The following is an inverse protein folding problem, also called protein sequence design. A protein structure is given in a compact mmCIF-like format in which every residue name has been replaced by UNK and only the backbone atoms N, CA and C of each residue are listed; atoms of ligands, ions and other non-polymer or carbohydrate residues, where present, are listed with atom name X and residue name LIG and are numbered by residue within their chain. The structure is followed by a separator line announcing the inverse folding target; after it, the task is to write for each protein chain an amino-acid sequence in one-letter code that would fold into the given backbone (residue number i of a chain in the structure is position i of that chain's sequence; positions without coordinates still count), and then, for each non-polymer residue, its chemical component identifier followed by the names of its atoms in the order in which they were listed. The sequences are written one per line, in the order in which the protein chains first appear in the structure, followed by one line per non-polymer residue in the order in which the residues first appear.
data_IF_884602549254
#
_entry.id   IF_884602549254
#
_cell.length_a   1.000
_cell.length_b   1.000
_cell.length_c   1.000
_cell.angle_alpha   90.00
_cell.angle_beta   90.00
_cell.angle_gamma   90.00
#
_symmetry.space_group_name_H-M   'P 1'
#
loop_
_entity.id
_entity.type
_entity.pdbx_description
1 polymer ?
#
# COMPACT_ATOMS: atom_id res chain seq x y z
N UNK A 1 -16.94 15.56 23.08
CA UNK A 1 -15.93 15.71 22.84
C UNK A 1 -15.54 14.65 21.69
N UNK A 2 -14.78 15.34 20.24
CA UNK A 2 -14.57 13.98 19.28
C UNK A 2 -13.60 13.19 20.05
N UNK A 3 -13.62 11.94 19.54
CA UNK A 3 -12.45 10.97 20.56
C UNK A 3 -11.34 11.58 19.48
N UNK A 4 -9.95 11.55 19.99
CA UNK A 4 -8.96 11.74 19.29
C UNK A 4 -8.80 10.39 18.55
N UNK A 5 -8.10 10.05 17.16
CA UNK A 5 -7.59 9.11 17.16
C UNK A 5 -6.69 8.21 17.47
N UNK A 6 -6.38 7.08 17.97
CA UNK A 6 -4.91 6.79 18.36
C UNK A 6 -3.90 6.50 17.05
N UNK A 7 -3.13 6.20 17.32
CA UNK A 7 -1.67 6.05 16.55
C UNK A 7 -1.96 5.04 15.35
N UNK A 8 -2.73 4.10 15.46
CA UNK A 8 -2.85 2.99 14.62
C UNK A 8 -3.98 3.22 13.53
N UNK A 9 -4.90 4.48 14.01
CA UNK A 9 -6.29 4.73 13.10
C UNK A 9 -5.64 5.91 12.53
N UNK A 10 -4.79 6.79 12.82
CA UNK A 10 -3.89 7.62 11.93
C UNK A 10 -2.94 6.87 10.98
N UNK A 11 -2.34 5.85 11.28
CA UNK A 11 -1.69 5.39 10.42
C UNK A 11 -2.11 4.84 9.44
N UNK A 12 -3.80 3.88 9.77
CA UNK A 12 -4.53 3.07 8.75
C UNK A 12 -5.53 4.23 7.90
N UNK A 13 -5.57 5.30 8.34
CA UNK A 13 -5.82 6.48 7.33
C UNK A 13 -5.12 7.01 6.19
N UNK A 14 -3.60 7.24 6.77
CA UNK A 14 -2.67 7.15 5.89
C UNK A 14 -2.65 6.10 4.83
N UNK A 15 -2.90 4.87 5.15
CA UNK A 15 -2.54 4.08 4.53
C UNK A 15 -3.70 3.75 3.33
N UNK A 16 -4.32 4.42 3.63
CA UNK A 16 -6.05 4.38 2.74
C UNK A 16 -5.41 5.91 1.83
N UNK A 17 -5.27 6.61 2.12
CA UNK A 17 -4.73 7.71 1.00
C UNK A 17 -3.60 6.69 0.33
N UNK A 18 -2.96 6.37 0.67
CA UNK A 18 -2.00 5.77 0.08
C UNK A 18 -2.64 4.41 -0.86
N UNK A 19 -3.41 3.69 -0.81
CA UNK A 19 -3.95 2.84 -1.66
C UNK A 19 -4.94 3.48 -2.92
N UNK A 20 -5.75 5.14 -2.52
CA UNK A 20 -5.87 5.80 -3.27
C UNK A 20 -5.14 6.27 -4.45
N UNK A 21 -3.84 6.87 -4.26
CA UNK A 21 -2.63 7.48 -4.94
C UNK A 21 -1.89 6.01 -5.71
N UNK A 22 -2.19 4.77 -5.18
CA UNK A 22 -2.03 3.68 -5.79
C UNK A 22 -2.68 3.30 -7.08
N UNK A 23 -4.25 3.48 -6.50
CA UNK A 23 -4.72 3.40 -7.80
C UNK A 23 -4.72 4.43 -8.99
N UNK A 24 -4.43 5.65 -8.40
CA UNK A 24 -4.80 6.74 -9.45
C UNK A 24 -3.32 6.67 -10.33
N UNK A 25 -2.05 6.15 -10.09
CA UNK A 25 -0.66 5.83 -10.35
C UNK A 25 -1.02 4.57 -11.73
N UNK A 26 -1.67 3.64 -10.92
CA UNK A 26 -1.40 2.50 -12.07
C UNK A 26 -2.92 2.71 -13.29
N UNK A 27 -3.84 3.47 -12.86
CA UNK A 27 -4.39 4.08 -13.59
C UNK A 27 -4.49 4.79 -15.14
N UNK A 28 -3.38 5.96 -14.22
CA UNK A 28 -2.78 7.18 -15.33
C UNK A 28 -1.81 6.23 -16.08
N UNK A 29 -0.81 5.06 -15.61
CA UNK A 29 0.17 4.54 -16.12
C UNK A 29 -1.02 3.65 -16.93
N UNK A 30 -2.05 3.05 -17.15
CA UNK A 30 -2.53 1.86 -17.97
C UNK A 30 -2.94 3.12 -19.02
N UNK A 31 -3.33 3.98 -18.78
CA UNK A 31 -3.77 4.80 -20.10
C UNK A 31 -2.18 5.01 -21.08
N UNK A 32 -1.74 5.34 -19.90
CA UNK A 32 0.35 5.49 -20.98
C UNK A 32 0.50 4.49 -21.81
N UNK A 33 -0.03 3.25 -21.37
CA UNK A 33 0.69 1.81 -22.32
C UNK A 33 -0.14 1.54 -23.37
N UNK A 34 1.06 1.39 -24.45
CA UNK A 34 -0.23 1.04 -25.81
C UNK A 34 -0.68 -0.55 -25.82
N UNK A 35 0.39 -1.20 -25.10
CA UNK A 35 0.91 -2.62 -25.41
C UNK A 35 -0.88 -3.47 -24.37
N UNK A 36 -1.60 -4.12 -25.13
CA UNK A 36 -2.55 -4.58 -24.24
C UNK A 36 -2.62 -5.56 -23.01
N UNK A 37 -1.12 -6.59 -23.12
CA UNK A 37 -1.47 -7.57 -21.85
C UNK A 37 -0.71 -6.62 -20.60
N UNK A 38 0.00 -5.31 -20.40
CA UNK A 38 1.00 -4.71 -20.11
C UNK A 38 -0.86 -3.76 -19.51
N UNK A 39 -1.24 -2.97 -20.34
CA UNK A 39 -2.31 -2.60 -19.86
C UNK A 39 -3.59 -3.29 -19.18
N UNK A 40 -3.83 -4.15 -19.15
CA UNK A 40 -4.48 -5.84 -18.44
C UNK A 40 -3.79 -5.47 -17.44
N UNK A 41 -3.02 -5.61 -17.08
CA UNK A 41 -2.02 -6.27 -15.42
C UNK A 41 -2.21 -4.69 -14.93
N UNK A 42 -1.52 -3.35 -15.43
CA UNK A 42 -1.90 -1.91 -14.40
C UNK A 42 -3.39 -1.70 -14.50
N UNK A 43 -3.77 -2.35 -15.32
CA UNK A 43 -6.10 -2.04 -14.62
C UNK A 43 -6.12 -3.27 -13.56
N UNK A 44 -5.78 -4.30 -13.30
CA UNK A 44 -5.78 -5.06 -12.14
C UNK A 44 -5.13 -4.94 -11.22
N UNK A 45 -4.26 -4.35 -11.26
CA UNK A 45 -3.29 -3.65 -9.45
C UNK A 45 -4.32 -2.36 -9.63
N UNK A 46 -4.56 -1.80 -10.39
CA UNK A 46 -5.76 -0.65 -9.67
C UNK A 46 -7.01 -1.34 -9.00
N UNK A 47 -7.77 -2.05 -9.83
CA UNK A 47 -8.68 -2.81 -9.16
C UNK A 47 -8.72 -3.27 -7.85
N UNK A 48 -7.14 -4.10 -7.79
CA UNK A 48 -6.94 -4.79 -6.55
C UNK A 48 -6.60 -2.89 -5.07
N UNK A 49 -5.98 -2.14 -5.57
CA UNK A 49 -5.84 -1.51 -4.47
C UNK A 49 -6.97 -0.50 -3.97
N UNK A 50 -7.86 -0.73 -5.03
CA UNK A 50 -9.69 -0.18 -4.29
C UNK A 50 -10.07 -1.23 -3.56
N UNK A 51 -9.45 -2.78 -3.99
CA UNK A 51 -10.43 -3.68 -2.31
C UNK A 51 -9.60 -3.77 -1.17
N UNK A 52 -8.15 -3.01 -1.51
CA UNK A 52 -7.21 -3.04 -0.35
C UNK A 52 -8.41 -1.47 0.42
N UNK A 53 -8.19 -0.37 -0.20
CA UNK A 53 -8.72 0.69 0.29
C UNK A 53 -9.76 0.12 0.74
N UNK A 54 -11.00 -0.45 0.49
CA UNK A 54 -12.65 -1.27 1.49
C UNK A 54 -11.94 -1.94 2.57
N UNK A 55 -11.14 -2.77 2.34
CA UNK A 55 -11.22 -3.38 3.25
C UNK A 55 -10.21 -2.55 5.38
N UNK A 56 -9.40 -1.55 4.48
CA UNK A 56 -8.55 -1.15 5.57
C UNK A 56 -10.27 0.40 6.05
N UNK A 57 -10.76 0.60 4.99
CA UNK A 57 -11.89 1.46 5.75
C UNK A 57 -12.94 0.71 6.64
N UNK A 58 -13.59 -0.77 6.06
CA UNK A 58 -14.52 -1.26 6.88
C UNK A 58 -13.42 -1.50 8.20
N UNK A 59 -12.51 -2.12 8.10
CA UNK A 59 -11.31 -1.98 9.38
C UNK A 59 -11.74 -0.68 10.12
N UNK A 60 -11.25 0.52 9.85
CA UNK A 60 -11.33 1.74 10.65
C UNK A 60 -13.03 2.35 11.02
N UNK A 61 -13.81 1.82 9.94
CA UNK A 61 -15.41 1.62 10.65
C UNK A 61 -15.76 0.50 11.31
N UNK A 62 -15.26 -0.66 11.67
CA UNK A 62 -15.28 -1.69 12.57
C UNK A 62 -15.18 -1.11 14.12
N UNK A 63 -15.98 -1.20 15.36
CA UNK A 63 -15.61 -0.74 16.42
C UNK A 63 -14.39 -1.51 16.80
N UNK A 64 -13.52 -2.20 16.70
CA UNK A 64 -12.89 -3.33 16.48
C UNK A 64 -11.88 -2.62 17.39
N UNK A 65 -11.21 -1.21 17.21
CA UNK A 65 -9.88 -0.60 17.62
C UNK A 65 -10.40 -0.17 18.73
N UNK A 66 -9.79 -0.77 19.82
CA UNK A 66 -9.67 -0.20 21.16
C UNK A 66 -8.22 1.01 21.09
N UNK A 67 -8.57 1.58 21.76
CA UNK A 67 -7.27 2.73 22.78
C UNK A 67 -5.97 1.43 22.61
N UNK A 68 -5.01 2.13 22.00
CA UNK A 68 -4.07 1.65 22.21
C UNK A 68 -3.07 1.40 23.53
N UNK A 69 -2.85 0.41 24.01
CA UNK A 69 -2.24 -0.05 25.40
C UNK A 69 -0.72 0.34 24.95
N UNK A 70 -0.06 1.25 26.15
CA UNK A 70 1.24 1.72 26.27
C UNK A 70 2.50 0.87 25.06
N UNK A 71 2.01 -0.81 25.58
CA UNK A 71 2.87 -1.62 25.14
C UNK A 71 3.06 -1.73 23.27
N UNK A 72 1.09 -1.68 23.12
CA UNK A 72 0.90 -1.43 21.94
C UNK A 72 1.64 -0.09 21.25
N UNK A 73 1.79 1.00 22.10
CA UNK A 73 2.60 2.58 21.25
C UNK A 73 3.78 2.05 21.29
N UNK A 74 4.60 1.44 22.17
CA UNK A 74 5.74 1.39 22.57
C UNK A 74 6.30 0.38 21.13
N UNK A 75 5.42 -0.61 20.60
CA UNK A 75 5.65 -1.47 19.51
C UNK A 75 5.45 -0.44 17.95
N UNK A 76 4.89 0.27 18.38
CA UNK A 76 4.70 0.93 16.62
C UNK A 76 6.09 1.76 17.10
N UNK A 77 6.25 2.39 18.15
CA UNK A 77 7.54 3.33 17.98
C UNK A 77 8.70 2.31 17.62
N UNK A 78 9.23 1.24 18.44
CA UNK A 78 10.28 0.38 18.17
C UNK A 78 10.33 -0.50 16.54
N UNK A 79 9.57 -0.57 16.06
CA UNK A 79 9.12 -0.96 15.06
C UNK A 79 9.07 0.41 13.88
N UNK A 80 9.31 1.18 13.85
CA UNK A 80 9.75 2.46 13.04
C UNK A 80 8.28 2.24 11.90
N UNK A 81 7.24 2.35 12.55
CA UNK A 81 6.73 1.95 11.59
C UNK A 81 6.03 3.16 10.36
N UNK A 82 6.14 4.25 11.06
CA UNK A 82 5.33 5.42 10.78
C UNK A 82 6.72 5.73 9.60
N UNK A 83 7.77 5.16 9.46
CA UNK A 83 9.36 5.28 8.42
C UNK A 83 8.42 4.70 6.89
N UNK A 84 7.47 3.72 6.63
CA UNK A 84 7.03 2.98 5.92
C UNK A 84 5.95 3.98 5.55
N UNK A 85 5.77 5.22 5.97
CA UNK A 85 4.33 6.15 5.50
C UNK A 85 5.39 7.16 4.14
N UNK A 86 6.29 7.01 4.37
CA UNK A 86 7.23 8.33 3.64
C UNK A 86 6.89 7.85 2.47
N UNK A 87 6.16 9.04 1.59
CA UNK A 87 5.76 8.79 0.42
C UNK A 87 6.96 9.19 -1.22
N UNK A 88 7.15 8.26 -2.08
CA UNK A 88 8.37 8.82 -3.01
C UNK A 88 7.32 9.76 -3.76
N UNK A 89 7.54 10.57 -3.95
CA UNK A 89 7.50 11.34 -4.72
C UNK A 89 7.61 11.61 -6.33
N UNK A 90 7.02 11.29 -7.38
CA UNK A 90 6.29 11.67 -8.75
C UNK A 90 7.27 12.72 -9.19
N UNK A 91 8.50 12.76 -10.08
CA UNK A 91 8.73 13.72 -10.53
C UNK A 91 7.58 14.43 -11.94
N UNK A 92 7.07 15.67 -11.86
CA UNK A 92 6.31 16.48 -12.75
C UNK A 92 6.35 15.77 -14.21
N UNK A 93 7.91 15.34 -14.62
CA UNK A 93 8.39 14.64 -15.82
C UNK A 93 8.19 13.00 -15.64
N UNK A 94 7.09 12.70 -14.83
CA UNK A 94 7.66 11.04 -14.73
C UNK A 94 6.63 10.78 -16.29
N UNK A 95 7.66 9.75 -16.47
CA UNK A 95 8.13 8.62 -17.51
C UNK A 95 7.41 6.70 -16.82
N UNK A 96 7.12 6.14 -17.73
CA UNK A 96 6.58 4.83 -16.79
C UNK A 96 7.89 4.25 -16.75
N UNK A 97 8.79 4.66 -16.78
CA UNK A 97 10.00 3.89 -16.35
C UNK A 97 9.92 4.44 -14.83
N UNK A 98 9.90 5.23 -14.25
CA UNK A 98 9.75 6.09 -13.16
C UNK A 98 9.38 5.92 -12.59
N UNK A 99 7.70 5.43 -13.45
CA UNK A 99 6.41 4.85 -12.17
C UNK A 99 6.23 4.33 -11.97
N UNK A 100 7.04 3.12 -12.53
CA UNK A 100 7.35 1.86 -12.41
C UNK A 100 7.87 1.66 -11.05
N UNK A 101 9.60 2.39 -11.42
CA UNK A 101 10.15 2.43 -10.47
C UNK A 101 9.45 3.33 -8.72
N UNK A 102 9.12 3.99 -8.76
CA UNK A 102 8.41 4.82 -7.45
C UNK A 102 7.45 3.60 -7.12
N UNK A 103 6.09 3.07 -8.31
CA UNK A 103 5.11 1.89 -7.55
C UNK A 103 6.30 0.78 -7.04
N UNK A 104 7.18 0.33 -7.72
CA UNK A 104 7.69 -1.01 -6.97
C UNK A 104 8.04 -0.35 -5.48
N UNK A 105 8.76 0.47 -5.21
CA UNK A 105 9.38 1.16 -3.65
C UNK A 105 8.43 1.41 -3.04
N UNK A 106 6.96 2.13 -3.07
CA UNK A 106 5.77 2.01 -3.27
C UNK A 106 5.22 0.87 -2.18
N UNK A 107 5.25 -0.26 -3.10
CA UNK A 107 4.53 -1.50 -2.42
C UNK A 107 5.45 -2.40 -1.71
N UNK A 108 6.77 -2.46 -1.77
CA UNK A 108 7.46 -2.35 -0.93
C UNK A 108 7.38 -1.72 0.95
N UNK A 109 7.49 -0.62 0.65
CA UNK A 109 7.20 0.15 1.64
C UNK A 109 6.17 -0.06 2.60
N UNK A 110 4.24 -0.25 1.38
CA UNK A 110 3.24 -1.01 1.92
C UNK A 110 3.23 -2.46 2.46
N UNK A 111 4.03 -3.49 1.49
CA UNK A 111 4.57 -4.66 2.04
C UNK A 111 5.06 -4.90 3.75
N UNK A 112 6.32 -3.96 3.92
CA UNK A 112 6.99 -3.63 4.93
C UNK A 112 5.75 -3.14 6.40
N UNK A 113 4.86 -1.85 6.05
CA UNK A 113 3.99 -0.92 7.03
C UNK A 113 3.00 -2.30 7.66
N UNK A 114 2.38 -3.22 6.34
CA UNK A 114 1.41 -4.31 7.04
C UNK A 114 2.06 -4.96 7.69
N UNK A 115 3.29 -6.23 6.92
CA UNK A 115 4.10 -6.79 8.17
C UNK A 115 3.66 -6.51 9.57
N UNK A 116 4.12 -4.95 9.55
CA UNK A 116 4.46 -4.52 11.23
C UNK A 116 3.10 -4.39 11.94
N UNK A 117 2.43 -3.92 11.06
CA UNK A 117 1.12 -3.85 11.78
C UNK A 117 0.55 -5.56 11.83
N UNK A 118 0.38 -6.17 11.05
CA UNK A 118 0.21 -7.67 11.71
C UNK A 118 0.94 -8.19 13.10
N UNK A 119 1.99 -7.71 13.47
CA UNK A 119 2.73 -7.59 14.31
C UNK A 119 2.56 -6.98 15.74
N UNK A 120 1.59 -5.99 15.78
CA UNK A 120 1.79 -4.87 16.51
C UNK A 120 -0.06 -5.57 16.96
N UNK A 121 -0.67 -5.65 15.83
CA UNK A 121 -2.33 -5.89 16.12
C UNK A 121 -2.72 -7.16 17.19
N UNK A 122 -3.62 -7.19 18.08
CA UNK A 122 -3.82 -8.27 19.08
C UNK A 122 -5.02 -8.84 18.60
N UNK A 123 -5.62 -8.76 17.99
CA UNK A 123 -7.19 -9.29 17.35
C UNK A 123 -6.91 -10.24 16.49
N UNK A 124 -6.98 -10.93 16.24
CA UNK A 124 -6.47 -12.44 15.47
C UNK A 124 -7.23 -11.91 14.00
N UNK A 125 -8.59 -11.42 14.02
CA UNK A 125 -9.18 -10.38 12.29
C UNK A 125 -8.08 -10.03 11.76
N UNK A 126 -7.80 -8.52 12.54
CA UNK A 126 -6.75 -7.73 12.11
C UNK A 126 -5.49 -7.82 12.23
N UNK A 127 -4.93 -9.13 12.33
CA UNK A 127 -3.71 -9.75 11.90
C UNK A 127 -3.79 -10.50 10.49
N UNK A 128 -4.48 -10.90 10.78
CA UNK A 128 -5.09 -11.50 9.38
C UNK A 128 -5.06 -11.00 8.07
N UNK A 129 -5.81 -10.06 8.43
CA UNK A 129 -5.72 -8.63 7.12
C UNK A 129 -4.84 -8.05 7.31
N UNK A 130 -4.31 -7.92 8.11
CA UNK A 130 -2.79 -7.10 7.54
C UNK A 130 -1.38 -8.36 6.86
N UNK A 131 -1.86 -9.67 7.50
CA UNK A 131 -0.69 -10.63 6.66
C UNK A 131 -1.26 -10.82 5.44
N UNK A 132 -2.50 -10.41 5.03
CA UNK A 132 -3.12 -10.51 3.84
C UNK A 132 -2.63 -9.29 2.90
N UNK A 133 -2.83 -8.35 3.63
CA UNK A 133 -2.34 -7.17 2.67
C UNK A 133 -0.99 -7.01 2.69
N UNK A 134 -0.41 -7.75 3.37
CA UNK A 134 1.18 -8.03 3.11
C UNK A 134 1.81 -8.57 1.79
N UNK A 135 1.63 -9.75 2.37
CA UNK A 135 1.33 -10.97 1.52
C UNK A 135 1.02 -10.10 -0.54
N UNK A 136 -0.14 -9.67 -0.77
CA UNK A 136 -0.66 -8.56 -1.74
C UNK A 136 0.19 -7.57 -2.28
N UNK A 137 0.75 -6.62 -1.12
CA UNK A 137 1.60 -6.42 -1.23
C UNK A 137 3.25 -6.57 -2.43
N UNK A 138 3.24 -7.26 -2.07
CA UNK A 138 4.76 -8.61 -2.38
C UNK A 138 4.13 -8.78 -4.26
N UNK A 139 2.99 -9.74 -3.91
CA UNK A 139 2.96 -9.78 -5.18
C UNK A 139 2.62 -9.02 -6.53
N UNK A 140 2.16 -7.68 -5.69
CA UNK A 140 2.08 -6.15 -6.68
C UNK A 140 3.36 -6.36 -7.14
N UNK A 141 4.52 -5.57 -6.07
CA UNK A 141 5.97 -5.75 -6.39
C UNK A 141 6.10 -6.61 -7.05
N UNK A 142 6.00 -7.52 -7.44
CA UNK A 142 6.80 -8.85 -8.41
C UNK A 142 6.20 -8.53 -9.78
N UNK A 143 5.05 -8.29 -9.30
CA UNK A 143 4.19 -7.71 -10.92
C UNK A 143 4.86 -6.78 -11.81
N UNK A 144 5.15 -5.87 -10.64
CA UNK A 144 5.54 -4.28 -11.51
C UNK A 144 6.85 -4.15 -11.80
N UNK A 145 7.79 -5.53 -11.04
CA UNK A 145 9.38 -5.80 -11.64
C UNK A 145 9.05 -6.36 -12.49
N UNK A 146 7.70 -7.36 -12.74
CA UNK A 146 8.08 -7.66 -14.34
C UNK A 146 7.28 -7.22 -15.85
N UNK A 147 6.37 -6.02 -15.17
CA UNK A 147 6.35 -5.28 -16.07
C UNK A 147 7.93 -4.02 -16.14
N UNK A 148 8.02 -3.64 -15.45
CA UNK A 148 9.89 -3.09 -15.71
C UNK A 148 10.72 -3.85 -16.70
N UNK A 149 10.57 -5.27 -16.20
CA UNK A 149 11.68 -5.77 -17.36
C UNK A 149 10.85 -6.13 -18.69
N UNK A 150 9.85 -6.43 -18.99
CA UNK A 150 8.86 -6.37 -20.34
C UNK A 150 9.09 -5.47 -21.06
N UNK A 151 8.73 -4.16 -20.09
CA UNK A 151 8.54 -2.65 -20.85
C UNK A 151 9.67 -1.80 -21.61
N UNK A 152 10.33 -1.86 -20.62
CA UNK A 152 11.58 -1.13 -20.49
C UNK A 152 13.05 -1.61 -20.63
N UNK A 153 13.32 -3.01 -20.41
CA UNK A 153 14.63 -3.90 -20.35
C UNK A 153 14.34 -4.57 -21.28
N UNK A 154 13.44 -5.13 -21.98
CA UNK A 154 13.56 -5.75 -22.95
C UNK A 154 13.90 -5.18 -24.22
N UNK A 155 13.11 -3.92 -24.64
CA UNK A 155 13.51 -2.33 -25.85
C UNK A 155 14.47 -1.97 -25.82
N UNK A 156 15.56 -2.34 -24.62
CA UNK A 156 17.62 -2.14 -25.23
C UNK A 156 17.90 -2.72 -26.11
#
# INVERSE_FOLDING_TARGET
MPKTDNAIQQILKTAVLREIDAFTLYSNAAESVAAAPAKLVLQDLAAQEVGHRRRLEALLQGRVFRVLSKTQEKKVVDLKITDYLVEEPLGSDADLQNVLIVAGKRENSSHDLYRSLAQVAEDEDSQKLFAFLADEEMMHKNRVETLYEELILRDN
#
